data_IF_705178299203
#
_entry.id   IF_705178299203
#
_cell.length_a   1.000
_cell.length_b   1.000
_cell.length_c   1.000
_cell.angle_alpha   90.00
_cell.angle_beta   90.00
_cell.angle_gamma   90.00
#
_symmetry.space_group_name_H-M   'P 1'
#
loop_
_entity.id
_entity.type
_entity.pdbx_description
1 polymer ?
#
# COMPACT_ATOMS: atom_id res chain seq x y z
N UNK A 1 28.43 -16.02 -5.15
CA UNK A 1 27.19 -16.06 -4.16
C UNK A 1 26.74 -14.98 -5.03
N UNK A 2 25.22 -14.78 -5.54
CA UNK A 2 24.77 -13.40 -5.99
C UNK A 2 24.62 -12.08 -4.96
N UNK A 3 25.40 -11.19 -4.72
CA UNK A 3 24.79 -10.49 -3.72
C UNK A 3 23.65 -10.05 -3.23
N UNK A 4 23.53 -9.90 -2.56
CA UNK A 4 21.81 -9.35 -1.91
C UNK A 4 21.64 -7.98 -1.76
N UNK A 5 20.13 -7.41 -2.22
CA UNK A 5 19.75 -6.21 -2.14
C UNK A 5 19.84 -5.93 -0.76
N UNK A 6 20.03 -4.36 -0.30
CA UNK A 6 20.06 -4.14 1.19
C UNK A 6 19.80 -2.50 1.45
N UNK A 7 18.93 -2.34 0.98
CA UNK A 7 18.29 -1.12 1.11
C UNK A 7 18.81 0.11 2.43
N UNK A 8 18.25 -1.08 3.41
CA UNK A 8 18.70 -0.52 4.60
C UNK A 8 19.88 -0.25 5.21
N UNK A 9 20.87 -0.99 4.79
CA UNK A 9 22.19 -0.53 4.78
C UNK A 9 23.20 0.59 3.88
N UNK A 10 22.10 1.56 3.01
CA UNK A 10 22.63 2.18 2.33
C UNK A 10 23.44 3.86 2.84
N UNK A 11 24.43 3.77 2.28
CA UNK A 11 24.97 5.32 3.36
C UNK A 11 24.20 6.49 3.33
N UNK A 12 23.62 6.84 1.77
CA UNK A 12 22.61 8.03 1.36
C UNK A 12 21.25 7.58 0.58
N UNK A 13 20.40 8.62 0.51
CA UNK A 13 19.21 8.14 -0.33
C UNK A 13 19.70 8.46 -1.75
N UNK A 14 20.85 7.87 -2.61
CA UNK A 14 21.04 8.12 -4.08
C UNK A 14 19.84 8.07 -5.07
N UNK A 15 18.61 7.61 -4.44
CA UNK A 15 17.43 7.40 -5.41
C UNK A 15 16.28 8.29 -5.33
N UNK A 16 16.61 9.45 -4.38
CA UNK A 16 15.69 10.40 -4.16
C UNK A 16 16.55 12.34 -5.16
N UNK A 17 16.44 11.61 -6.44
CA UNK A 17 17.30 12.99 -7.12
C UNK A 17 16.02 13.91 -7.34
N UNK A 18 16.20 15.24 -7.66
CA UNK A 18 15.16 16.00 -8.35
C UNK A 18 15.62 15.83 -10.16
N UNK A 19 14.92 15.15 -10.14
CA UNK A 19 14.91 15.33 -11.92
C UNK A 19 13.47 15.03 -12.71
N UNK A 20 13.78 15.27 -14.35
CA UNK A 20 12.81 15.40 -15.20
C UNK A 20 12.74 14.17 -15.82
N UNK A 21 12.03 13.38 -16.43
CA UNK A 21 11.50 12.59 -16.85
C UNK A 21 12.71 12.32 -18.37
N UNK A 22 13.41 13.10 -18.53
CA UNK A 22 14.18 12.90 -19.76
C UNK A 22 15.58 12.77 -19.50
N UNK A 23 15.56 12.77 -17.94
CA UNK A 23 16.72 12.88 -17.31
C UNK A 23 17.36 11.92 -16.58
N UNK A 24 18.53 10.99 -16.39
CA UNK A 24 18.71 9.91 -15.93
C UNK A 24 19.46 9.73 -15.04
N UNK A 25 19.11 9.02 -13.73
CA UNK A 25 20.06 9.21 -12.41
C UNK A 25 21.45 8.35 -12.35
N UNK A 26 22.23 9.34 -12.11
CA UNK A 26 23.66 8.58 -11.53
C UNK A 26 23.24 7.43 -10.28
N UNK A 27 23.96 6.53 -10.41
CA UNK A 27 24.41 5.79 -9.49
C UNK A 27 25.48 5.10 -9.57
N UNK A 28 26.48 5.93 -9.60
CA UNK A 28 27.86 5.75 -9.52
C UNK A 28 28.40 4.96 -7.95
N UNK A 29 28.21 6.36 -7.39
CA UNK A 29 28.49 6.25 -6.05
C UNK A 29 27.67 5.42 -4.93
N UNK A 30 26.23 4.47 -5.35
CA UNK A 30 25.63 3.85 -4.76
C UNK A 30 26.45 2.40 -4.55
N UNK A 31 25.90 1.94 -3.61
CA UNK A 31 26.85 0.53 -2.80
C UNK A 31 26.48 -0.49 -3.63
N UNK A 32 27.78 -1.34 -3.71
CA UNK A 32 27.46 -2.52 -4.51
C UNK A 32 26.35 -3.26 -4.42
N UNK A 33 25.42 -3.54 -3.04
CA UNK A 33 23.99 -4.09 -2.70
C UNK A 33 23.19 -3.24 -3.33
N UNK A 34 23.31 -2.02 -4.10
CA UNK A 34 22.20 -1.32 -4.28
C UNK A 34 21.11 -2.14 -5.19
N UNK A 35 19.92 -2.35 -5.21
CA UNK A 35 18.91 -3.09 -5.97
C UNK A 35 19.05 -2.12 -7.56
N UNK A 36 19.36 -0.50 -7.21
CA UNK A 36 19.42 -0.14 -9.01
C UNK A 36 20.27 -0.60 -9.96
N UNK A 37 21.06 -1.08 -9.24
CA UNK A 37 22.42 -1.55 -10.18
C UNK A 37 22.14 -3.03 -10.05
N UNK A 38 21.53 -3.84 -9.03
CA UNK A 38 22.07 -5.28 -8.65
C UNK A 38 20.57 -5.84 -10.24
N UNK A 39 19.62 -5.31 -10.10
CA UNK A 39 17.69 -5.17 -10.63
C UNK A 39 18.16 -4.72 -11.91
N UNK A 40 18.44 -4.06 -12.49
CA UNK A 40 18.40 -3.25 -14.05
C UNK A 40 16.96 -4.04 -14.73
N UNK A 41 17.42 -5.04 -15.09
CA UNK A 41 16.34 -5.60 -15.42
C UNK A 41 15.06 -5.98 -15.22
N UNK A 42 14.71 -6.12 -13.64
CA UNK A 42 13.58 -6.10 -13.21
C UNK A 42 12.72 -5.05 -12.63
N UNK A 43 13.48 -3.58 -12.95
CA UNK A 43 12.90 -2.50 -13.02
C UNK A 43 12.77 -2.47 -14.16
N UNK A 44 13.17 -2.34 -15.27
CA UNK A 44 13.02 -2.07 -16.58
C UNK A 44 11.31 -2.88 -16.71
N UNK A 45 11.82 -4.31 -16.58
CA UNK A 45 10.09 -5.02 -16.80
C UNK A 45 9.02 -4.22 -15.74
N UNK A 46 9.18 -3.79 -14.44
CA UNK A 46 8.16 -3.16 -13.73
C UNK A 46 7.74 -1.83 -13.89
N UNK A 47 8.69 -0.99 -14.73
CA UNK A 47 8.61 0.08 -15.74
C UNK A 47 7.21 -0.23 -16.82
N UNK A 48 7.75 -1.29 -17.30
CA UNK A 48 6.59 -1.21 -18.93
C UNK A 48 5.27 -1.93 -18.25
N UNK A 49 4.94 -2.34 -17.04
CA UNK A 49 3.36 -2.78 -16.54
C UNK A 49 2.81 -1.33 -16.57
N UNK A 50 3.41 -0.09 -16.15
CA UNK A 50 2.93 1.21 -16.09
C UNK A 50 2.01 1.25 -17.66
N UNK A 51 2.74 0.69 -18.60
CA UNK A 51 2.56 1.02 -19.99
C UNK A 51 1.18 0.83 -20.15
N UNK A 52 0.36 -0.30 -19.39
CA UNK A 52 -0.50 -1.10 -19.48
C UNK A 52 -1.83 -0.22 -19.25
N UNK A 53 -3.16 0.20 -19.79
CA UNK A 53 -4.01 1.34 -20.04
C UNK A 53 -4.84 0.86 -18.33
N UNK A 54 -4.96 -0.24 -18.12
CA UNK A 54 -5.45 -0.64 -16.43
C UNK A 54 -4.90 0.16 -15.43
N UNK A 55 -3.22 0.06 -15.30
CA UNK A 55 -2.87 0.16 -14.61
C UNK A 55 -2.28 1.86 -15.03
N UNK A 56 -1.64 2.40 -15.99
CA UNK A 56 -1.51 3.46 -16.22
C UNK A 56 -1.95 4.72 -15.36
N UNK A 57 -3.72 4.83 -15.65
CA UNK A 57 -4.16 5.81 -15.11
C UNK A 57 -4.09 5.35 -13.51
N UNK A 58 -4.42 4.28 -13.44
CA UNK A 58 -4.42 4.27 -11.84
C UNK A 58 -3.69 4.64 -11.24
N UNK A 59 -2.27 4.38 -11.28
CA UNK A 59 -1.30 4.97 -10.89
C UNK A 59 -0.76 6.72 -11.12
N UNK A 60 -1.22 7.23 -12.28
CA UNK A 60 -1.08 8.49 -12.38
C UNK A 60 -2.38 9.19 -11.64
N UNK A 61 -3.48 8.65 -11.48
CA UNK A 61 -4.53 8.87 -10.09
C UNK A 61 -4.16 9.11 -8.88
N UNK A 62 -3.02 8.09 -8.88
CA UNK A 62 -2.48 7.84 -7.43
C UNK A 62 -1.42 8.65 -7.54
N UNK A 63 -0.74 9.27 -7.97
CA UNK A 63 0.24 10.34 -7.92
C UNK A 63 -0.06 11.68 -7.48
N UNK A 64 -1.55 11.88 -8.43
CA UNK A 64 -2.28 13.13 -8.31
C UNK A 64 -3.22 13.03 -6.83
N UNK A 65 -3.70 12.28 -6.36
CA UNK A 65 -3.88 12.15 -4.75
C UNK A 65 -3.00 11.94 -3.97
N UNK A 66 -1.69 11.52 -4.10
CA UNK A 66 -0.56 11.98 -3.30
C UNK A 66 -0.58 13.81 -3.25
N UNK A 67 -0.03 14.05 -4.20
CA UNK A 67 0.27 15.19 -4.38
C UNK A 67 -1.31 16.11 -3.55
N UNK A 68 -2.21 16.38 -3.75
CA UNK A 68 -3.58 16.64 -3.22
C UNK A 68 -3.68 16.33 -2.05
N UNK A 69 -3.22 15.36 -1.39
CA UNK A 69 -3.02 14.97 0.30
C UNK A 69 -2.19 15.74 1.03
N UNK A 70 -1.05 15.93 0.58
CA UNK A 70 0.16 16.31 0.79
C UNK A 70 -0.29 17.93 0.69
N UNK A 71 0.66 19.02 2.19
CA UNK A 71 0.54 20.24 1.81
C UNK A 71 2.14 20.66 2.64
N UNK A 72 2.31 21.56 1.98
CA UNK A 72 4.22 22.23 2.61
C UNK A 72 3.58 23.42 3.09
N UNK A 73 4.16 23.53 4.74
CA UNK A 73 3.67 24.66 5.71
C UNK A 73 4.97 24.89 6.33
N UNK A 74 5.10 25.93 6.83
CA UNK A 74 6.75 26.56 7.13
C UNK A 74 7.28 25.48 8.55
N UNK A 75 6.48 24.33 8.72
CA UNK A 75 7.06 23.67 9.64
C UNK A 75 7.74 21.85 9.11
N UNK A 76 7.31 22.17 7.41
CA UNK A 76 7.94 21.04 6.92
C UNK A 76 6.20 20.23 5.79
N UNK A 77 6.73 19.44 5.62
CA UNK A 77 5.68 18.42 4.95
C UNK A 77 4.35 18.30 5.84
N UNK A 78 3.62 17.97 5.50
CA UNK A 78 2.25 17.37 6.09
C UNK A 78 1.19 16.71 5.00
N UNK A 79 0.22 15.89 5.79
CA UNK A 79 -1.08 15.82 5.24
C UNK A 79 -2.00 16.63 5.48
N UNK A 80 -2.99 17.03 4.45
CA UNK A 80 -3.96 18.25 4.97
C UNK A 80 -5.70 17.37 5.05
N UNK A 81 -5.47 16.10 4.74
CA UNK A 81 -6.71 14.93 4.96
C UNK A 81 -6.20 13.84 6.18
N UNK A 82 -7.25 13.15 6.47
CA UNK A 82 -7.18 11.49 6.89
C UNK A 82 -7.10 11.01 5.93
N UNK A 83 -6.50 9.25 5.94
CA UNK A 83 -6.52 8.47 5.29
C UNK A 83 -7.89 8.12 4.50
N UNK A 84 -8.84 8.18 5.41
CA UNK A 84 -10.05 7.81 4.90
C UNK A 84 -10.62 8.65 3.96
N UNK A 85 -11.01 9.87 3.74
CA UNK A 85 -10.93 11.03 3.32
C UNK A 85 -9.80 11.11 1.74
N UNK A 86 -8.92 10.56 2.07
CA UNK A 86 -7.67 10.57 0.93
C UNK A 86 -8.27 9.10 0.15
N UNK A 87 -8.50 8.01 0.47
CA UNK A 87 -8.66 6.65 0.20
C UNK A 87 -10.29 7.13 -0.67
N UNK A 88 -11.25 7.62 -0.24
CA UNK A 88 -12.89 8.39 -0.75
C UNK A 88 -12.16 8.77 -1.76
N UNK A 89 -11.44 10.00 -1.97
CA UNK A 89 -11.17 10.65 -2.82
C UNK A 89 -10.70 9.79 -4.02
N UNK A 90 -9.29 9.48 -3.71
CA UNK A 90 -9.01 8.38 -4.85
C UNK A 90 -9.91 7.61 -5.54
N UNK A 91 -10.71 6.49 -4.69
CA UNK A 91 -11.83 6.24 -5.18
C UNK A 91 -12.47 6.73 -6.30
N UNK A 92 -13.02 7.82 -6.08
CA UNK A 92 -14.03 9.20 -6.91
C UNK A 92 -13.14 9.43 -8.06
N UNK A 93 -11.92 9.76 -7.91
CA UNK A 93 -10.89 9.88 -9.39
C UNK A 93 -10.80 8.40 -10.16
N UNK A 94 -10.96 7.27 -9.42
CA UNK A 94 -10.84 6.09 -10.59
C UNK A 94 -12.69 5.67 -10.98
N UNK A 95 -13.08 6.32 -10.36
CA UNK A 95 -14.65 6.12 -10.76
C UNK A 95 -15.63 4.66 -10.48
N UNK A 96 -14.90 4.14 -9.30
CA UNK A 96 -15.51 3.32 -8.48
C UNK A 96 -16.69 3.83 -7.86
N UNK A 97 -17.59 2.59 -7.81
CA UNK A 97 -19.01 2.50 -6.96
C UNK A 97 -18.90 1.62 -6.15
N UNK A 98 -18.23 0.73 -6.16
CA UNK A 98 -18.46 -0.65 -5.09
C UNK A 98 -16.83 -0.88 -4.93
N UNK A 99 -16.71 -1.26 -3.13
CA UNK A 99 -15.35 -1.35 -2.64
C UNK A 99 -15.65 -2.49 -1.56
N UNK A 100 -14.64 -3.31 -1.57
CA UNK A 100 -14.42 -4.07 -0.51
C UNK A 100 -13.51 -3.87 0.52
N UNK A 101 -14.67 -4.46 1.65
CA UNK A 101 -13.34 -4.24 2.85
C UNK A 101 -12.90 -5.32 3.68
N UNK A 102 -12.10 -5.85 3.62
CA UNK A 102 -10.90 -7.43 4.63
C UNK A 102 -11.22 -7.19 6.22
N UNK A 103 -11.49 -7.54 6.63
CA UNK A 103 -11.35 -6.44 8.26
C UNK A 103 -10.89 -7.76 9.13
N UNK A 104 -10.45 -7.79 10.42
CA UNK A 104 -10.23 -8.86 11.71
C UNK A 104 -11.19 -8.43 12.30
N UNK A 105 -11.70 -10.03 13.15
CA UNK A 105 -12.78 -9.97 13.98
C UNK A 105 -12.26 -8.78 15.19
N UNK A 106 -11.28 -8.51 15.77
CA UNK A 106 -10.80 -7.57 16.17
C UNK A 106 -11.04 -6.66 15.91
N UNK A 107 -11.83 -5.77 14.98
CA UNK A 107 -11.74 -4.39 14.70
C UNK A 107 -13.12 -4.77 14.13
N UNK A 108 -13.80 -5.17 14.66
CA UNK A 108 -15.07 -5.06 14.00
C UNK A 108 -16.20 -3.97 14.22
N UNK A 109 -15.39 -2.96 15.23
CA UNK A 109 -16.37 -1.65 15.21
C UNK A 109 -15.63 -0.37 14.43
N UNK A 110 -13.91 -0.75 14.17
CA UNK A 110 -13.74 0.24 13.16
C UNK A 110 -14.53 -0.10 11.74
N UNK A 111 -14.33 -1.39 11.84
CA UNK A 111 -14.60 -1.64 10.41
C UNK A 111 -16.54 -1.53 9.76
N UNK A 112 -17.54 -1.30 11.29
CA UNK A 112 -18.60 -0.87 11.35
C UNK A 112 -19.08 0.49 10.51
N UNK A 113 -17.78 1.48 11.12
CA UNK A 113 -17.66 3.14 11.18
C UNK A 113 -17.11 2.91 10.06
N UNK A 114 -16.16 2.44 9.14
CA UNK A 114 -15.37 2.88 7.99
C UNK A 114 -16.65 2.11 6.88
N UNK A 115 -17.26 1.00 7.20
CA UNK A 115 -18.39 1.28 6.20
C UNK A 115 -19.65 1.73 6.26
N UNK A 116 -20.01 2.35 7.38
CA UNK A 116 -21.09 3.68 7.48
C UNK A 116 -20.33 5.00 6.90
N UNK A 117 -19.19 5.44 7.29
CA UNK A 117 -18.61 6.62 6.52
C UNK A 117 -18.46 6.67 4.85
N UNK A 118 -17.50 5.36 4.46
CA UNK A 118 -17.87 4.98 2.76
C UNK A 118 -19.55 5.48 1.89
N UNK A 119 -20.72 4.13 2.93
CA UNK A 119 -21.66 4.21 2.25
C UNK A 119 -22.34 5.85 2.49
N UNK A 120 -22.57 6.15 3.18
CA UNK A 120 -22.75 8.08 3.79
C UNK A 120 -22.31 8.53 2.41
N UNK A 121 -20.93 8.33 1.94
CA UNK A 121 -20.07 8.85 0.57
C UNK A 121 -20.35 8.21 -0.65
N UNK A 122 -21.38 7.02 -1.08
CA UNK A 122 -22.13 7.21 -1.64
C UNK A 122 -21.63 5.68 -2.39
N UNK A 123 -20.37 4.80 -1.68
CA UNK A 123 -20.15 3.62 -2.47
C UNK A 123 -21.27 2.72 -1.67
N UNK A 124 -21.30 1.77 -2.70
CA UNK A 124 -21.64 0.59 -2.10
C UNK A 124 -20.66 -0.31 -1.85
N UNK A 125 -20.55 -1.29 -0.15
CA UNK A 125 -19.33 -1.63 0.70
C UNK A 125 -19.55 -2.63 0.83
N UNK A 126 -19.01 -3.78 0.42
CA UNK A 126 -19.29 -5.32 0.75
C UNK A 126 -18.14 -5.61 1.43
N UNK A 127 -17.79 -6.45 2.40
CA UNK A 127 -17.37 -6.73 3.48
C UNK A 127 -17.08 -8.05 4.25
N UNK A 128 -15.83 -8.31 4.61
CA UNK A 128 -15.40 -10.10 5.30
C UNK A 128 -14.90 -9.60 6.49
N UNK A 129 -15.35 -10.57 7.58
CA UNK A 129 -14.47 -10.99 8.21
C UNK A 129 -13.39 -11.81 8.64
N UNK A 130 -11.88 -12.07 8.89
CA UNK A 130 -11.37 -12.91 8.47
C UNK A 130 -12.07 -14.37 9.25
N UNK A 131 -12.80 -14.03 10.08
CA UNK A 131 -13.25 -15.40 10.99
C UNK A 131 -14.88 -15.61 10.20
N UNK A 132 -14.76 -15.31 8.78
CA UNK A 132 -16.14 -15.96 8.29
C UNK A 132 -16.08 -17.34 7.96
N UNK A 133 -17.50 -17.91 8.09
CA UNK A 133 -17.16 -19.52 8.29
C UNK A 133 -16.68 -20.19 9.38
N UNK A 134 -16.18 -19.25 10.60
CA UNK A 134 -15.92 -19.93 11.89
C UNK A 134 -16.00 -20.74 12.05
N UNK A 135 -14.41 -21.53 11.20
CA UNK A 135 -13.74 -22.47 10.90
C UNK A 135 -12.70 -22.59 11.93
N UNK A 136 -12.66 -23.71 12.70
CA UNK A 136 -12.02 -24.08 14.02
C UNK A 136 -10.20 -24.20 13.35
N UNK A 137 -9.18 -23.44 13.89
CA UNK A 137 -7.88 -23.47 13.98
C UNK A 137 -7.28 -25.09 13.90
N UNK A 138 -7.68 -26.32 14.62
CA UNK A 138 -7.64 -27.71 15.09
C UNK A 138 -8.10 -28.16 13.33
N UNK A 139 -8.19 -27.63 12.43
CA UNK A 139 -8.45 -28.13 11.13
C UNK A 139 -7.02 -27.90 10.70
N UNK A 140 -6.23 -27.11 11.06
CA UNK A 140 -4.88 -27.14 10.05
C UNK A 140 -3.98 -27.32 11.14
N UNK A 141 -4.11 -28.09 12.89
CA UNK A 141 -3.08 -28.77 13.12
C UNK A 141 -2.71 -28.15 14.61
N UNK A 142 -3.68 -27.02 14.98
CA UNK A 142 -3.03 -25.80 15.97
C UNK A 142 -4.01 -26.77 17.08
N UNK A 143 -2.78 -26.69 17.98
CA UNK A 143 -2.98 -26.76 19.66
C UNK A 143 -3.91 -26.08 20.17
N UNK A 144 -4.91 -26.56 21.35
CA UNK A 144 -5.17 -25.78 22.33
C UNK A 144 -4.37 -24.36 22.86
N UNK A 145 -3.71 -24.69 23.37
CA UNK A 145 -2.24 -24.60 23.99
C UNK A 145 -1.37 -23.12 22.99
N UNK A 146 -1.85 -22.80 21.62
CA UNK A 146 -1.58 -22.15 20.84
C UNK A 146 -2.77 -21.42 20.31
N UNK A 147 -3.69 -21.29 20.79
CA UNK A 147 -4.63 -20.70 20.62
C UNK A 147 -4.67 -19.54 21.17
N UNK A 148 -5.77 -18.15 21.05
CA UNK A 148 -5.32 -16.88 22.16
C UNK A 148 -6.54 -17.20 23.13
N UNK A 149 -7.15 -18.16 23.35
CA UNK A 149 -7.73 -18.14 24.43
C UNK A 149 -7.20 -19.51 25.35
N UNK A 150 -6.23 -20.11 25.00
CA UNK A 150 -5.44 -20.74 25.81
C UNK A 150 -5.81 -22.58 25.98
N UNK A 151 -5.92 -23.15 26.44
CA UNK A 151 -5.99 -24.41 26.70
C UNK A 151 -7.65 -24.41 27.88
N UNK A 152 -8.22 -25.50 27.01
CA UNK A 152 -9.82 -25.57 28.21
C UNK A 152 -11.14 -24.49 28.50
N UNK A 153 -10.41 -23.58 26.81
CA UNK A 153 -11.76 -22.82 26.21
C UNK A 153 -12.35 -23.79 25.23
#
# INVERSE_FOLDING_TARGET
MDEKAQCAKCPEIFCYPAIAADQEPSFEKAPSFCPTKLKKDLIEKALLEYDREDIREFARLASVQEFECYELTPDGIRTKIPRIEETIQFARKNGFRKLGLAFCAGLMNEARMVTDILERKGFEVVSVCCKAGAIPKEMIGIKPEEKIAGPGL
#
